data_IF_957814444988
#
_entry.id   IF_957814444988
#
_cell.length_a   1.000
_cell.length_b   1.000
_cell.length_c   1.000
_cell.angle_alpha   90.00
_cell.angle_beta   90.00
_cell.angle_gamma   90.00
#
_symmetry.space_group_name_H-M   'P 1'
#
loop_
_entity.id
_entity.type
_entity.pdbx_description
1 polymer ?
#
# COMPACT_ATOMS: atom_id res chain seq x y z
N UNK A 1 52.96 41.64 48.86
CA UNK A 1 53.21 40.84 47.80
C UNK A 1 52.75 39.61 47.89
N UNK A 2 51.39 39.71 47.02
CA UNK A 2 50.66 38.14 46.81
C UNK A 2 50.50 38.07 46.08
N UNK A 3 50.41 36.64 45.33
CA UNK A 3 50.79 36.57 43.48
C UNK A 3 49.30 36.36 42.86
N UNK A 4 49.34 36.59 41.27
CA UNK A 4 47.92 36.60 40.69
C UNK A 4 48.45 35.51 40.37
N UNK A 5 46.88 34.88 40.07
CA UNK A 5 46.25 33.21 39.37
C UNK A 5 45.21 33.85 38.72
N UNK A 6 45.76 34.05 36.84
CA UNK A 6 44.70 34.07 36.00
C UNK A 6 44.51 33.05 35.60
N UNK A 7 43.38 32.43 35.94
CA UNK A 7 42.53 31.13 35.43
C UNK A 7 41.74 31.42 34.19
N UNK A 8 42.24 31.61 32.90
CA UNK A 8 41.46 31.41 31.47
C UNK A 8 40.65 30.09 31.67
N UNK A 9 39.34 30.16 31.57
CA UNK A 9 38.07 29.46 31.41
C UNK A 9 38.07 29.26 29.69
N UNK A 10 39.04 28.45 29.23
CA UNK A 10 38.54 28.04 27.71
C UNK A 10 37.32 27.43 27.97
N UNK A 11 36.23 28.25 27.21
CA UNK A 11 34.64 27.20 26.68
C UNK A 11 35.04 26.71 25.53
N UNK A 12 35.41 25.15 25.44
CA UNK A 12 35.05 24.30 24.91
C UNK A 12 33.42 24.11 24.30
N UNK A 13 33.13 24.22 23.08
CA UNK A 13 31.68 24.41 22.60
C UNK A 13 31.78 22.50 22.21
N UNK A 14 31.45 21.66 22.55
CA UNK A 14 31.19 20.31 21.86
C UNK A 14 30.09 20.63 21.18
N UNK A 15 29.79 20.12 19.74
CA UNK A 15 29.04 20.54 18.93
C UNK A 15 28.38 18.76 19.46
N UNK A 16 27.66 18.46 20.14
CA UNK A 16 26.98 17.34 19.83
C UNK A 16 26.23 17.17 18.38
N UNK A 17 26.88 16.39 17.73
CA UNK A 17 26.16 16.42 16.27
C UNK A 17 25.82 14.96 16.69
N UNK A 18 24.44 15.01 16.94
CA UNK A 18 23.35 14.07 16.61
C UNK A 18 22.73 13.94 15.32
N UNK A 19 23.92 13.12 14.27
CA UNK A 19 23.08 12.96 13.33
C UNK A 19 22.12 11.29 13.54
N UNK A 20 21.09 12.05 13.64
CA UNK A 20 20.01 10.80 13.93
C UNK A 20 20.12 10.25 12.05
N UNK A 21 20.48 8.98 12.27
CA UNK A 21 20.69 8.19 11.23
C UNK A 21 18.72 8.04 10.97
N UNK A 22 18.62 8.13 10.25
CA UNK A 22 17.07 8.06 9.62
C UNK A 22 16.98 6.52 9.14
N UNK A 23 17.17 5.56 9.85
CA UNK A 23 16.86 4.28 9.83
C UNK A 23 15.36 4.33 8.86
N UNK A 24 15.56 3.67 7.78
CA UNK A 24 14.84 3.54 7.17
C UNK A 24 13.94 2.08 7.15
N UNK A 25 13.87 1.86 8.40
CA UNK A 25 13.09 0.85 8.62
C UNK A 25 11.86 0.58 8.03
N UNK A 26 11.57 -0.44 7.86
CA UNK A 26 10.41 -0.88 7.19
C UNK A 26 9.53 -1.03 8.48
N UNK A 27 8.08 -0.81 8.39
CA UNK A 27 7.50 -0.67 10.00
C UNK A 27 7.46 -2.24 9.88
N UNK A 28 7.02 -2.88 11.35
CA UNK A 28 7.26 -4.10 11.87
C UNK A 28 5.99 -4.69 11.74
N UNK A 29 4.87 -3.85 10.93
CA UNK A 29 3.89 -4.31 10.32
C UNK A 29 3.48 -4.79 9.16
N UNK A 30 5.19 -4.46 8.58
CA UNK A 30 5.20 -4.90 7.22
C UNK A 30 6.23 -6.61 7.24
N UNK A 31 6.61 -6.91 8.57
CA UNK A 31 7.25 -8.41 8.72
C UNK A 31 6.22 -9.25 8.77
N UNK A 32 5.15 -9.42 8.19
CA UNK A 32 3.99 -10.65 8.40
C UNK A 32 4.42 -11.41 7.56
N UNK A 33 5.26 -12.27 7.16
CA UNK A 33 6.01 -13.53 6.27
C UNK A 33 4.91 -14.72 6.21
N UNK A 34 3.92 -14.97 7.22
CA UNK A 34 2.83 -16.06 7.07
C UNK A 34 1.07 -15.16 6.81
N UNK A 35 1.20 -14.58 6.29
CA UNK A 35 -0.84 -14.09 5.82
C UNK A 35 -0.58 -15.26 4.94
N UNK A 36 -1.38 -15.80 5.31
CA UNK A 36 -2.81 -16.69 4.83
C UNK A 36 -3.26 -15.67 3.86
N UNK A 37 -3.89 -15.57 2.80
CA UNK A 37 -4.69 -15.31 1.71
C UNK A 37 -6.27 -15.61 1.95
N UNK A 38 -6.83 -14.68 2.31
CA UNK A 38 -8.17 -15.76 2.36
C UNK A 38 -9.29 -14.22 1.87
N UNK A 39 -10.38 -14.89 0.59
CA UNK A 39 -10.74 -13.81 -0.15
C UNK A 39 -12.36 -13.67 0.87
N UNK A 40 -12.75 -12.34 0.87
CA UNK A 40 -13.94 -12.03 1.47
C UNK A 40 -15.15 -12.15 0.10
N UNK A 41 -16.34 -12.47 0.26
CA UNK A 41 -17.14 -12.19 -0.95
C UNK A 41 -17.33 -11.04 -1.46
N UNK A 42 -17.09 -10.31 -0.68
CA UNK A 42 -16.97 -8.56 -1.56
C UNK A 42 -15.67 -8.64 -2.32
N UNK A 43 -14.46 -9.09 -2.05
CA UNK A 43 -13.46 -9.08 -2.77
C UNK A 43 -13.78 -10.05 -4.26
N UNK A 44 -14.50 -11.13 -4.13
CA UNK A 44 -15.07 -11.56 -5.08
C UNK A 44 -15.78 -10.93 -6.04
N UNK A 45 -17.07 -10.22 -5.81
CA UNK A 45 -17.45 -9.46 -6.76
C UNK A 45 -17.21 -8.31 -7.00
N UNK A 46 -16.12 -7.42 -6.28
CA UNK A 46 -14.88 -6.32 -6.74
C UNK A 46 -14.30 -6.87 -8.07
N UNK A 47 -14.08 -8.14 -8.10
CA UNK A 47 -13.17 -8.79 -8.77
C UNK A 47 -13.85 -9.07 -10.02
N UNK A 48 -14.74 -9.61 -9.76
CA UNK A 48 -16.00 -9.87 -11.05
C UNK A 48 -16.41 -8.58 -11.84
N UNK A 49 -17.13 -7.57 -10.85
CA UNK A 49 -17.13 -6.25 -11.55
C UNK A 49 -15.80 -5.75 -12.40
N UNK A 50 -15.22 -5.52 -12.23
CA UNK A 50 -13.65 -4.80 -12.73
C UNK A 50 -13.58 -5.76 -14.13
N UNK A 51 -13.57 -6.76 -14.34
CA UNK A 51 -13.41 -7.52 -15.01
C UNK A 51 -14.44 -7.78 -16.00
N UNK A 52 -15.94 -7.67 -15.69
CA UNK A 52 -17.11 -7.12 -16.38
C UNK A 52 -16.76 -6.10 -17.11
N UNK A 53 -16.27 -4.72 -16.35
CA UNK A 53 -15.83 -3.69 -17.28
C UNK A 53 -15.07 -3.59 -17.71
N UNK A 54 -13.74 -4.09 -17.50
CA UNK A 54 -12.63 -4.50 -18.53
C UNK A 54 -13.07 -5.22 -20.09
N UNK A 55 -14.19 -6.12 -19.80
CA UNK A 55 -14.58 -6.96 -20.73
C UNK A 55 -15.71 -5.86 -22.15
N UNK A 56 -16.37 -4.44 -20.84
CA UNK A 56 -17.08 -4.06 -21.96
C UNK A 56 -16.41 -3.03 -22.44
N UNK A 57 -15.34 -2.69 -22.26
CA UNK A 57 -14.21 -1.98 -23.02
C UNK A 57 -13.16 -2.80 -23.75
N UNK A 58 -13.08 -3.81 -24.36
CA UNK A 58 -12.81 -4.60 -24.78
C UNK A 58 -11.68 -5.34 -24.80
N UNK A 59 -11.20 -5.48 -23.20
CA UNK A 59 -9.70 -5.26 -22.38
C UNK A 59 -9.77 -7.06 -22.27
N UNK A 60 -8.53 -7.76 -22.28
CA UNK A 60 -8.65 -8.94 -21.52
C UNK A 60 -8.74 -8.99 -20.11
N UNK A 61 -9.88 -9.97 -19.71
CA UNK A 61 -9.91 -9.91 -18.34
C UNK A 61 -8.36 -10.13 -17.35
N UNK A 62 -8.74 -9.72 -16.19
CA UNK A 62 -7.19 -9.82 -15.18
C UNK A 62 -7.25 -11.51 -14.19
N UNK A 63 -6.45 -12.03 -14.15
CA UNK A 63 -6.10 -13.29 -13.31
C UNK A 63 -5.83 -12.32 -11.96
N UNK A 64 -6.95 -13.43 -10.21
CA UNK A 64 -6.27 -12.92 -9.40
C UNK A 64 -4.87 -13.66 -8.60
N UNK A 65 -4.51 -12.67 -8.54
CA UNK A 65 -2.73 -13.06 -8.16
C UNK A 65 -2.50 -13.06 -6.36
N UNK A 66 -2.33 -14.88 -6.14
CA UNK A 66 -2.46 -14.56 -4.72
C UNK A 66 -1.34 -14.02 -4.35
N UNK A 67 -0.27 -13.47 -4.46
CA UNK A 67 0.84 -12.84 -4.39
C UNK A 67 0.34 -10.96 -4.07
N UNK A 68 -0.02 -10.78 -5.05
CA UNK A 68 -0.21 -9.37 -5.17
C UNK A 68 -1.54 -8.77 -3.82
N UNK A 69 -2.79 -10.16 -3.52
CA UNK A 69 -3.61 -10.15 -2.53
C UNK A 69 -2.85 -10.24 -1.29
N UNK A 70 -1.99 -10.72 -0.78
CA UNK A 70 -0.77 -10.82 0.31
C UNK A 70 -0.59 -9.14 0.53
N UNK A 71 -0.03 -8.66 -0.55
CA UNK A 71 0.59 -7.08 0.01
C UNK A 71 -0.49 -6.26 0.14
N UNK A 72 -1.82 -6.15 -1.01
CA UNK A 72 -2.75 -5.53 -0.41
C UNK A 72 -3.64 -5.39 0.69
N UNK A 73 -3.60 -6.91 1.25
CA UNK A 73 -4.07 -7.19 2.85
C UNK A 73 -2.94 -6.85 3.60
N UNK A 74 -1.92 -6.72 3.67
CA UNK A 74 -0.66 -5.75 4.41
C UNK A 74 -1.12 -4.60 4.50
N UNK A 75 -1.31 -3.93 3.39
CA UNK A 75 -1.67 -2.77 3.29
C UNK A 75 -3.17 -2.33 3.98
N UNK A 76 -4.29 -3.26 4.04
CA UNK A 76 -5.73 -3.04 4.59
C UNK A 76 -5.27 -2.71 6.16
N UNK A 77 -4.69 -3.93 6.12
CA UNK A 77 -4.31 -3.88 7.87
C UNK A 77 -3.40 -2.88 8.33
N UNK A 78 -2.44 -1.99 7.82
CA UNK A 78 -1.64 -0.67 7.95
C UNK A 78 -2.87 0.47 8.20
N UNK A 79 -3.72 0.18 7.34
CA UNK A 79 -4.53 1.81 7.02
C UNK A 79 -5.46 1.72 8.27
N UNK A 80 -6.42 -0.07 8.22
CA UNK A 80 -6.94 -0.30 9.90
C UNK A 80 -6.62 0.39 10.96
N UNK A 81 -4.88 -0.16 11.15
CA UNK A 81 -3.94 0.34 11.93
C UNK A 81 -4.14 1.80 12.76
N UNK A 82 -3.54 2.32 11.30
CA UNK A 82 -3.52 3.98 11.38
C UNK A 82 -4.84 4.82 11.11
N UNK A 83 -5.84 4.08 10.72
CA UNK A 83 -7.20 4.68 11.05
C UNK A 83 -7.20 5.24 9.71
N UNK A 84 -6.95 5.74 8.40
CA UNK A 84 -6.92 6.42 7.59
C UNK A 84 -6.53 5.78 6.03
N UNK A 85 -7.05 6.24 5.06
CA UNK A 85 -6.80 5.46 4.04
C UNK A 85 -5.61 6.17 3.16
N UNK A 86 -4.61 5.37 2.45
CA UNK A 86 -3.78 6.02 1.98
C UNK A 86 -2.69 5.62 0.97
N UNK A 87 -1.74 5.64 0.63
CA UNK A 87 -0.83 4.97 0.03
C UNK A 87 0.12 4.95 -0.05
N UNK A 88 0.70 4.98 1.23
CA UNK A 88 1.87 4.63 1.88
C UNK A 88 3.23 3.63 1.90
N UNK A 89 3.68 3.77 1.81
CA UNK A 89 4.90 2.51 1.34
C UNK A 89 4.46 1.86 -0.32
N UNK A 90 3.81 1.98 -1.28
CA UNK A 90 3.76 1.46 -2.04
C UNK A 90 4.64 1.36 -2.96
N UNK A 91 5.95 2.11 -2.67
CA UNK A 91 7.48 1.64 -2.90
C UNK A 91 7.60 -0.20 -2.96
N UNK A 92 7.48 -0.20 -1.63
CA UNK A 92 7.97 -1.43 -0.79
C UNK A 92 6.79 -2.74 -1.61
N UNK A 93 5.47 -2.25 -1.63
CA UNK A 93 4.55 -3.70 -2.40
C UNK A 93 5.19 -3.54 -3.46
N UNK A 94 5.30 -2.54 -4.19
CA UNK A 94 5.80 -2.49 -5.72
C UNK A 94 7.08 -3.59 -5.74
N UNK A 95 8.09 -3.13 -5.34
CA UNK A 95 9.14 -3.85 -4.91
C UNK A 95 9.19 -5.65 -4.79
N UNK A 96 8.31 -5.79 -3.47
CA UNK A 96 8.07 -7.12 -3.49
C UNK A 96 7.43 -7.77 -4.02
N UNK A 97 6.70 -7.24 -4.86
CA UNK A 97 6.14 -8.44 -6.02
C UNK A 97 7.07 -8.42 -7.45
N UNK A 98 8.12 -7.34 -7.67
CA UNK A 98 8.98 -7.43 -8.74
C UNK A 98 10.19 -8.25 -8.61
N UNK A 99 9.97 -8.69 -6.98
CA UNK A 99 10.68 -9.85 -6.63
C UNK A 99 9.89 -11.10 -6.39
N UNK A 100 9.04 -11.22 -5.71
CA UNK A 100 8.08 -12.31 -5.95
C UNK A 100 7.94 -13.29 -6.59
N UNK A 101 7.22 -12.34 -7.37
CA UNK A 101 6.48 -12.80 -8.72
C UNK A 101 6.85 -12.28 -10.37
N UNK A 102 8.40 -11.77 -10.53
CA UNK A 102 8.90 -11.14 -11.08
C UNK A 102 8.04 -9.76 -11.76
N UNK A 103 7.11 -9.52 -11.09
CA UNK A 103 6.47 -8.35 -12.34
C UNK A 103 7.15 -7.36 -13.02
N UNK A 104 6.66 -6.40 -13.65
CA UNK A 104 7.10 -5.97 -14.97
C UNK A 104 6.63 -4.59 -14.47
N UNK A 105 5.12 -4.66 -14.26
CA UNK A 105 4.87 -3.20 -13.24
C UNK A 105 3.51 -3.44 -12.68
N UNK A 106 3.87 -2.60 -11.58
CA UNK A 106 2.68 -2.72 -10.67
C UNK A 106 2.24 -1.07 -10.63
N UNK A 107 0.66 -1.22 -9.79
CA UNK A 107 -0.05 -0.32 -9.81
C UNK A 107 -1.38 -0.42 -8.87
N UNK A 108 -1.66 0.19 -8.19
CA UNK A 108 -2.90 0.71 -7.20
C UNK A 108 -4.05 1.58 -7.04
N UNK A 109 -5.13 0.34 -6.89
CA UNK A 109 -6.55 1.88 -6.19
C UNK A 109 -6.80 1.35 -4.61
N UNK A 110 -6.38 2.39 -4.25
CA UNK A 110 -7.46 2.58 -2.65
C UNK A 110 -8.82 2.85 -2.52
N UNK A 111 -9.78 2.10 -1.94
CA UNK A 111 -11.06 2.75 -1.26
C UNK A 111 -11.05 2.50 0.05
N UNK A 112 -11.98 3.34 -0.13
CA UNK A 112 -12.60 3.49 1.88
C UNK A 112 -14.41 3.88 2.07
N UNK A 113 -15.05 3.04 2.88
CA UNK A 113 -16.25 3.26 3.58
C UNK A 113 -17.07 2.63 2.58
N UNK A 114 -17.31 2.10 1.74
CA UNK A 114 -18.19 1.87 0.45
C UNK A 114 -18.25 0.23 1.28
N UNK A 115 -19.45 0.08 1.45
CA UNK A 115 -19.96 -1.56 1.65
C UNK A 115 -20.88 -2.34 0.23
N UNK A 116 -20.49 -1.84 -0.31
CA UNK A 116 -20.61 -2.66 -1.95
C UNK A 116 -19.99 -2.26 -3.17
N UNK A 117 -19.92 -3.46 -3.23
CA UNK A 117 -18.57 -3.56 -4.80
C UNK A 117 -19.11 -2.73 -5.54
N UNK A 118 -20.30 -3.12 -6.68
CA UNK A 118 -21.01 -1.84 -7.38
C UNK A 118 -20.23 -0.26 -7.12
N UNK A 119 -20.67 -0.03 -5.85
CA UNK A 119 -20.31 1.68 -5.40
C UNK A 119 -19.24 1.66 -5.34
N UNK A 120 -18.38 1.18 -5.28
CA UNK A 120 -16.54 1.36 -5.28
C UNK A 120 -16.14 1.25 -6.65
N UNK A 121 -16.55 0.28 -7.54
CA UNK A 121 -16.22 -0.07 -8.43
C UNK A 121 -16.06 1.17 -9.53
N UNK A 122 -17.59 1.74 -9.61
CA UNK A 122 -18.45 2.71 -10.04
C UNK A 122 -17.40 4.07 -9.40
N UNK A 123 -16.77 4.13 -8.48
CA UNK A 123 -15.98 5.44 -7.88
C UNK A 123 -14.79 5.23 -8.50
N UNK A 124 -14.05 4.34 -8.24
CA UNK A 124 -12.91 3.63 -9.37
C UNK A 124 -12.87 4.70 -10.77
N UNK A 125 -14.00 3.77 -11.16
CA UNK A 125 -13.98 3.76 -12.59
C UNK A 125 -14.41 5.69 -13.35
N UNK A 126 -15.31 6.06 -12.10
CA UNK A 126 -15.21 7.76 -12.38
C UNK A 126 -13.82 8.64 -11.87
N UNK A 127 -13.37 8.10 -11.41
CA UNK A 127 -12.12 8.45 -10.52
C UNK A 127 -10.87 8.43 -12.14
N UNK A 128 -10.51 9.66 -12.66
CA UNK A 128 -9.65 8.83 -13.97
C UNK A 128 -7.93 8.45 -13.51
N UNK A 129 -7.24 8.85 -12.40
CA UNK A 129 -6.27 7.77 -11.78
C UNK A 129 -6.79 6.38 -11.85
N UNK A 130 -7.85 6.04 -10.74
CA UNK A 130 -8.06 4.81 -10.86
C UNK A 130 -8.29 4.21 -12.04
N UNK A 131 -9.29 4.64 -12.78
CA UNK A 131 -9.70 4.33 -14.34
C UNK A 131 -8.91 3.89 -14.97
N UNK A 132 -7.72 4.49 -15.22
CA UNK A 132 -5.83 4.40 -16.02
C UNK A 132 -5.54 2.98 -15.36
N UNK A 133 -5.87 2.67 -14.12
CA UNK A 133 -5.55 1.43 -13.50
C UNK A 133 -5.77 0.32 -14.12
N UNK A 134 -7.15 0.32 -14.18
CA UNK A 134 -8.67 -0.78 -14.51
C UNK A 134 -8.26 -0.82 -15.97
N UNK A 135 -7.82 0.04 -16.95
CA UNK A 135 -8.24 0.03 -18.07
C UNK A 135 -7.09 0.28 -19.08
N UNK A 136 -6.18 0.16 -18.09
CA UNK A 136 -4.51 -0.91 -18.60
C UNK A 136 -4.33 -1.82 -19.53
N UNK A 137 -3.97 -2.20 -20.82
CA UNK A 137 -4.16 -3.35 -21.37
C UNK A 137 -2.96 -4.22 -21.21
N UNK A 138 -1.85 -3.85 -20.71
CA UNK A 138 -0.12 -4.62 -20.80
C UNK A 138 -0.78 -5.18 -19.27
N UNK A 139 -1.73 -4.86 -17.93
CA UNK A 139 -2.26 -5.85 -16.68
C UNK A 139 -2.56 -7.08 -17.02
N UNK A 140 -2.15 -7.68 -16.48
CA UNK A 140 -2.15 -9.58 -16.57
C UNK A 140 -2.94 -10.65 -15.64
N UNK A 141 -2.65 -9.60 -14.18
CA UNK A 141 -2.91 -9.85 -13.23
C UNK A 141 -3.83 -9.02 -11.96
N UNK A 142 -4.48 -9.41 -11.35
CA UNK A 142 -4.58 -8.08 -10.17
C UNK A 142 -4.50 -8.71 -8.65
N UNK A 143 -4.16 -8.57 -7.48
CA UNK A 143 -4.66 -8.56 -6.10
C UNK A 143 -5.47 -7.85 -5.65
N UNK A 144 -6.65 -8.10 -4.75
CA UNK A 144 -7.69 -7.12 -4.12
C UNK A 144 -7.67 -7.58 -2.35
N UNK A 145 -8.13 -6.99 -1.73
CA UNK A 145 -8.42 -7.41 -0.35
C UNK A 145 -9.10 -6.37 0.03
N UNK A 146 -9.98 -6.19 0.85
CA UNK A 146 -11.14 -5.77 1.46
C UNK A 146 -11.13 -6.06 3.52
N UNK A 147 -10.78 -4.92 3.88
CA UNK A 147 -10.93 -5.22 5.58
C UNK A 147 -11.55 -4.16 6.06
N UNK A 148 -12.23 -5.12 7.28
CA UNK A 148 -13.26 -3.85 8.24
C UNK A 148 -12.88 -3.10 9.57
N UNK A 149 -12.88 -2.32 10.39
CA UNK A 149 -12.23 -1.48 11.48
C UNK A 149 -13.75 -2.15 12.16
N UNK A 150 -12.78 -1.53 13.88
CA UNK A 150 -13.77 -1.64 14.68
C UNK A 150 -15.39 -0.88 14.53
N UNK A 151 -15.14 0.02 13.77
CA UNK A 151 -16.36 0.90 13.69
C UNK A 151 -17.53 0.13 12.11
N UNK A 152 -16.98 -0.97 11.73
CA UNK A 152 -17.84 -1.10 10.18
C UNK A 152 -17.29 -0.89 8.99
N UNK A 153 -16.12 0.24 8.87
CA UNK A 153 -15.91 0.78 7.86
C UNK A 153 -14.11 -0.01 6.92
N UNK A 154 -14.87 -0.26 5.70
CA UNK A 154 -14.23 -1.20 4.63
C UNK A 154 -13.25 -0.19 4.30
N UNK A 155 -11.73 -0.77 3.88
CA UNK A 155 -10.81 -0.47 3.70
C UNK A 155 -10.46 -1.69 2.43
N UNK A 156 -10.53 -0.88 1.77
CA UNK A 156 -10.03 -1.98 0.10
C UNK A 156 -8.56 -1.35 -0.44
N UNK A 157 -7.93 -2.48 -1.02
CA UNK A 157 -6.72 -2.48 -2.05
C UNK A 157 -6.57 -3.17 -2.68
N UNK A 158 -7.20 -2.56 -4.70
CA UNK A 158 -6.67 -3.35 -5.38
C UNK A 158 -5.20 -3.16 -6.25
N UNK A 159 -4.44 -4.32 -6.45
CA UNK A 159 -2.85 -4.15 -7.12
C UNK A 159 -3.06 -4.86 -8.23
N UNK A 160 -2.60 -4.22 -9.10
CA UNK A 160 -2.93 -4.16 -10.67
C UNK A 160 -1.27 -4.56 -10.88
N UNK A 161 -1.36 -5.76 -11.35
CA UNK A 161 0.26 -6.34 -12.17
C UNK A 161 0.24 -6.65 -13.17
N UNK A 162 1.87 -6.46 -13.79
CA UNK A 162 2.04 -7.20 -15.06
C UNK A 162 2.92 -8.51 -14.98
N UNK A 163 2.86 -9.14 -15.34
CA UNK A 163 3.80 -10.65 -14.92
C UNK A 163 4.91 -10.10 -16.52
#
# INVERSE_FOLDING_TARGET
MKKLVLVAVLFSAFFMSCSVEEENTTPEEYKLENISVEYTQLDYEIAELINAYRISQGLNTLNILNAASKEATKHNQYMVNKGVPSHDFFYLRSQNLKESVNAKNVSENVGFGFSNAQSLVDAWINSEGHRQNIENPDFTDFGISTQQDEQGKNYFTNIFVKL
#
